data_IF_284110683235
#
_entry.id   IF_284110683235
#
_cell.length_a   1.000
_cell.length_b   1.000
_cell.length_c   1.000
_cell.angle_alpha   90.00
_cell.angle_beta   90.00
_cell.angle_gamma   90.00
#
_symmetry.space_group_name_H-M   'P 1'
#
loop_
_entity.id
_entity.type
_entity.pdbx_description
1 polymer ?
#
# COMPACT_ATOMS: atom_id res chain seq x y z
N UNK A 1 13.73 3.18 -19.54
CA UNK A 1 12.75 3.10 -19.86
C UNK A 1 11.96 3.98 -18.39
N UNK A 2 10.90 5.03 -18.58
CA UNK A 2 10.20 4.98 -17.52
C UNK A 2 8.84 4.58 -17.03
N UNK A 3 8.88 3.63 -15.87
CA UNK A 3 7.54 3.17 -15.51
C UNK A 3 6.51 3.77 -15.45
N UNK A 4 5.45 3.10 -16.17
CA UNK A 4 4.02 3.96 -16.06
C UNK A 4 3.48 3.73 -14.73
N UNK A 5 2.81 4.43 -14.24
CA UNK A 5 2.26 4.71 -13.01
C UNK A 5 0.86 5.23 -13.23
N UNK A 6 -0.53 4.58 -12.57
CA UNK A 6 -0.98 6.24 -12.74
C UNK A 6 -2.45 5.79 -11.40
N UNK A 7 -2.89 6.00 -11.32
CA UNK A 7 -4.29 5.96 -10.27
C UNK A 7 -5.32 5.29 -10.44
N UNK A 8 -5.78 4.07 -9.95
CA UNK A 8 -6.55 2.99 -10.30
C UNK A 8 -7.62 3.48 -10.52
N UNK A 9 -8.88 3.06 -10.85
CA UNK A 9 -10.18 3.19 -10.70
C UNK A 9 -10.75 1.75 -10.30
N UNK A 10 -12.01 2.18 -10.02
CA UNK A 10 -13.05 0.58 -9.61
C UNK A 10 -13.08 -0.35 -11.04
N UNK A 11 -12.53 0.31 -12.23
CA UNK A 11 -12.44 -1.06 -13.13
C UNK A 11 -11.22 -1.92 -13.15
N UNK A 12 -10.55 -1.56 -12.00
CA UNK A 12 -8.80 -2.79 -12.47
C UNK A 12 -9.28 -3.02 -11.18
N UNK A 13 -10.27 -3.11 -10.05
CA UNK A 13 -10.54 -3.90 -9.08
C UNK A 13 -10.14 -5.59 -9.43
N UNK A 14 -10.52 -5.87 -10.15
CA UNK A 14 -9.66 -7.48 -10.97
C UNK A 14 -8.49 -7.89 -10.79
N UNK A 15 -8.07 -6.75 -11.90
CA UNK A 15 -6.68 -7.08 -11.36
C UNK A 15 -5.42 -6.67 -10.02
N UNK A 16 -6.02 -5.37 -9.26
CA UNK A 16 -6.01 -5.43 -8.31
C UNK A 16 -5.82 -6.90 -7.22
N UNK A 17 -7.13 -7.27 -7.45
CA UNK A 17 -7.19 -8.79 -6.67
C UNK A 17 -6.70 -9.56 -7.16
N UNK A 18 -6.03 -10.13 -7.87
CA UNK A 18 -5.27 -10.95 -8.62
C UNK A 18 -3.93 -10.91 -8.19
N UNK A 19 -3.23 -9.16 -7.88
CA UNK A 19 -2.16 -8.76 -7.37
C UNK A 19 -1.76 -9.56 -5.72
N UNK A 20 -3.26 -9.13 -5.47
CA UNK A 20 -3.36 -8.75 -3.78
C UNK A 20 -3.16 -10.50 -3.08
N UNK A 21 -3.81 -11.24 -4.35
CA UNK A 21 -4.50 -12.92 -4.01
C UNK A 21 -2.64 -13.07 -3.83
N UNK A 22 -1.86 -13.45 -5.54
CA UNK A 22 -0.88 -13.76 -5.75
C UNK A 22 0.14 -13.19 -4.95
N UNK A 23 0.01 -11.76 -3.73
CA UNK A 23 0.92 -11.63 -2.84
C UNK A 23 1.02 -12.40 -1.46
N UNK A 24 -0.70 -12.55 -1.02
CA UNK A 24 -0.87 -13.20 0.04
C UNK A 24 -0.22 -15.02 -0.22
N UNK A 25 -0.62 -15.41 -1.12
CA UNK A 25 -0.14 -17.10 -1.76
C UNK A 25 1.37 -16.75 -2.06
N UNK A 26 2.04 -16.21 -2.24
CA UNK A 26 3.42 -16.10 -1.92
C UNK A 26 4.21 -16.12 -0.56
N UNK A 27 3.22 -15.54 0.14
CA UNK A 27 4.08 -15.73 1.55
C UNK A 27 2.90 -16.45 2.64
N UNK A 28 2.47 -17.42 2.25
CA UNK A 28 1.45 -18.53 2.59
C UNK A 28 0.65 -17.74 3.58
N UNK A 29 -0.12 -16.97 3.24
CA UNK A 29 -0.89 -16.09 3.99
C UNK A 29 -2.40 -15.91 3.03
N UNK A 30 -3.66 -16.69 3.89
CA UNK A 30 -4.99 -16.97 3.36
C UNK A 30 -5.26 -15.97 3.03
N UNK A 31 -6.29 -16.52 1.98
CA UNK A 31 -6.74 -15.11 1.23
C UNK A 31 -8.22 -15.73 0.80
N UNK A 32 -9.25 -14.79 1.05
CA UNK A 32 -10.65 -15.55 0.47
C UNK A 32 -11.16 -15.37 -1.28
N UNK A 33 -9.48 -15.40 -1.80
CA UNK A 33 -9.56 -15.46 -3.11
C UNK A 33 -10.27 -14.22 -4.10
N UNK A 34 -9.64 -14.31 -5.01
CA UNK A 34 -9.82 -13.48 -6.61
C UNK A 34 -11.21 -12.65 -6.41
N UNK A 35 -12.53 -13.31 -6.51
CA UNK A 35 -13.51 -12.91 -6.83
C UNK A 35 -13.83 -12.50 -5.62
N UNK A 36 -13.91 -12.67 -4.31
CA UNK A 36 -14.15 -11.36 -3.17
C UNK A 36 -13.68 -10.58 -3.46
N UNK A 37 -12.29 -10.66 -3.43
CA UNK A 37 -11.28 -8.89 -3.15
C UNK A 37 -11.78 -8.14 -4.41
N UNK A 38 -11.81 -8.93 -5.72
CA UNK A 38 -12.67 -7.51 -6.83
C UNK A 38 -13.37 -6.62 -5.87
N UNK A 39 -14.63 -8.07 -5.48
CA UNK A 39 -16.04 -7.36 -5.27
C UNK A 39 -15.71 -6.11 -4.24
N UNK A 40 -14.43 -6.59 -2.88
CA UNK A 40 -14.56 -5.37 -1.95
C UNK A 40 -13.84 -4.63 -2.35
N UNK A 41 -13.01 -4.35 -3.54
CA UNK A 41 -12.43 -3.21 -4.16
C UNK A 41 -13.05 -2.58 -4.68
N UNK A 42 -13.75 -2.93 -5.61
CA UNK A 42 -15.10 -2.15 -6.51
C UNK A 42 -15.74 -1.44 -5.13
N UNK A 43 -15.91 -1.52 -4.40
CA UNK A 43 -16.37 -0.98 -3.00
C UNK A 43 -15.60 0.39 -2.76
N UNK A 44 -14.81 -0.34 -2.36
CA UNK A 44 -13.56 0.31 -1.57
C UNK A 44 -12.94 1.85 -2.39
N UNK A 45 -12.86 1.24 -3.86
CA UNK A 45 -11.94 2.28 -4.78
C UNK A 45 -13.34 3.32 -5.05
N UNK A 46 -14.73 3.43 -4.97
CA UNK A 46 -15.26 4.08 -5.11
C UNK A 46 -15.61 5.34 -3.95
N UNK A 47 -14.54 4.68 -2.93
CA UNK A 47 -14.92 5.68 -1.79
C UNK A 47 -14.13 6.40 -1.87
N UNK A 48 -13.80 8.09 -1.37
CA UNK A 48 -12.54 9.01 -1.45
C UNK A 48 -11.70 8.62 -0.47
N UNK A 49 -12.05 7.65 0.24
CA UNK A 49 -11.25 7.53 1.85
C UNK A 49 -10.18 6.63 1.13
N UNK A 50 -10.19 5.88 -0.09
CA UNK A 50 -9.38 4.52 -0.16
C UNK A 50 -8.69 5.22 -1.70
N UNK A 51 -7.67 4.79 -2.01
CA UNK A 51 -6.88 4.83 -3.54
C UNK A 51 -5.94 3.96 -3.78
N UNK A 52 -5.44 3.57 -4.78
CA UNK A 52 -4.90 2.41 -4.97
C UNK A 52 -3.75 2.96 -6.48
N UNK A 53 -2.58 2.70 -7.04
CA UNK A 53 -1.79 3.09 -7.55
C UNK A 53 -1.32 2.28 -8.02
N UNK A 54 -1.31 2.15 -9.40
CA UNK A 54 -0.79 0.97 -10.22
C UNK A 54 1.01 1.32 -10.73
N UNK A 55 1.39 0.37 -11.12
CA UNK A 55 2.80 0.45 -11.88
C UNK A 55 2.79 -0.82 -12.74
N UNK A 56 2.97 -0.57 -13.96
CA UNK A 56 2.95 -1.06 -15.23
C UNK A 56 1.80 -1.32 -16.02
N UNK A 57 1.66 -1.80 -17.61
CA UNK A 57 0.55 -1.43 -18.75
C UNK A 57 1.02 -3.07 -19.43
N UNK A 58 0.45 -4.33 -19.17
CA UNK A 58 -0.90 -4.29 -17.71
C UNK A 58 -0.19 -4.51 -16.84
N UNK A 59 -0.98 -3.84 -15.40
CA UNK A 59 0.01 -4.00 -14.28
C UNK A 59 0.81 -4.94 -13.54
N UNK A 60 1.84 -4.70 -12.82
CA UNK A 60 2.62 -5.69 -12.25
C UNK A 60 2.76 -5.41 -10.84
N UNK A 61 2.53 -4.28 -10.41
CA UNK A 61 2.55 -3.90 -9.20
C UNK A 61 1.16 -2.76 -8.48
N UNK A 62 1.04 -2.90 -7.31
CA UNK A 62 0.17 -2.03 -6.80
C UNK A 62 0.29 -1.31 -5.99
N UNK A 63 -0.36 -0.15 -4.45
CA UNK A 63 -0.57 0.70 -3.36
C UNK A 63 -1.18 0.24 -3.30
N UNK A 64 -2.38 0.16 -2.13
CA UNK A 64 -3.55 0.34 -1.98
C UNK A 64 -3.51 0.91 -0.60
N UNK A 65 -4.25 2.59 -0.42
CA UNK A 65 -4.29 3.32 0.63
C UNK A 65 -5.30 3.77 1.28
N UNK A 66 -5.53 4.20 2.56
CA UNK A 66 -6.11 4.77 3.34
C UNK A 66 -5.76 5.77 3.93
N UNK A 67 -6.94 6.76 3.33
CA UNK A 67 -7.04 7.73 4.46
C UNK A 67 -7.88 8.02 5.57
N UNK A 68 -7.28 8.38 6.62
CA UNK A 68 -7.90 8.26 7.87
C UNK A 68 -8.01 10.38 8.61
N UNK A 69 -9.09 10.57 8.81
CA UNK A 69 -9.32 11.69 9.35
C UNK A 69 -8.34 11.46 11.17
N UNK A 70 -8.06 12.54 11.13
CA UNK A 70 -7.62 12.84 12.84
C UNK A 70 -7.73 13.80 13.35
N UNK A 71 -7.25 13.94 14.57
CA UNK A 71 -7.26 14.87 15.47
C UNK A 71 -5.94 16.55 15.61
N UNK A 72 -4.93 15.80 15.25
CA UNK A 72 -3.86 16.74 14.98
C UNK A 72 -3.48 17.41 13.54
N UNK A 73 -4.41 17.48 12.52
CA UNK A 73 -4.14 18.07 11.64
C UNK A 73 -5.45 18.25 11.09
N UNK A 74 -5.59 19.17 9.98
CA UNK A 74 -6.34 19.43 9.02
C UNK A 74 -6.77 18.22 7.71
N UNK A 75 -5.64 17.91 7.38
CA UNK A 75 -5.29 16.58 6.80
C UNK A 75 -5.45 15.13 6.92
N UNK A 76 -5.88 14.60 6.53
CA UNK A 76 -5.63 13.32 6.98
C UNK A 76 -4.46 12.37 6.68
N UNK A 77 -4.73 11.40 7.66
CA UNK A 77 -2.89 10.43 7.93
C UNK A 77 -3.57 9.05 6.63
N UNK A 78 -2.52 8.85 5.80
CA UNK A 78 -2.47 8.17 4.47
C UNK A 78 -1.89 6.60 5.03
N UNK A 79 -3.04 5.30 5.22
CA UNK A 79 -1.65 4.08 5.65
C UNK A 79 -1.70 3.69 4.42
N UNK A 80 -0.60 3.47 4.00
CA UNK A 80 0.04 2.37 2.87
C UNK A 80 -0.53 0.83 3.53
N UNK A 81 -1.59 0.32 3.16
CA UNK A 81 -2.34 -0.91 3.59
C UNK A 81 -1.71 -2.29 2.68
N UNK A 82 -1.00 -1.40 1.54
CA UNK A 82 -0.47 -3.44 0.66
C UNK A 82 0.30 -2.41 0.00
N UNK A 83 1.41 -2.71 -0.70
CA UNK A 83 2.12 -2.69 -1.35
C UNK A 83 2.87 -4.20 -2.00
N UNK A 84 2.77 -4.22 -3.44
CA UNK A 84 3.33 -5.59 -3.97
C UNK A 84 3.21 -5.54 -5.56
N UNK A 85 4.89 -5.83 -5.71
CA UNK A 85 5.50 -6.01 -7.02
C UNK A 85 5.76 -7.55 -7.74
N UNK A 86 4.84 -7.89 -8.99
CA UNK A 86 4.73 -9.47 -9.16
C UNK A 86 6.45 -9.56 -8.98
N UNK A 87 7.17 -11.05 -8.29
CA UNK A 87 8.36 -11.16 -8.62
C UNK A 87 9.29 -10.80 -9.51
N UNK A 88 8.81 -11.10 -10.94
CA UNK A 88 9.75 -11.61 -12.05
C UNK A 88 9.85 -9.89 -11.87
N UNK A 89 9.38 -8.80 -11.69
CA UNK A 89 9.34 -7.51 -11.99
C UNK A 89 10.22 -6.70 -10.69
N UNK A 90 10.48 -7.25 -9.96
CA UNK A 90 11.49 -6.65 -9.23
C UNK A 90 12.69 -6.25 -8.80
N UNK A 91 13.58 -5.21 -8.78
CA UNK A 91 14.36 -4.83 -8.91
C UNK A 91 14.55 -3.92 -10.40
N UNK A 92 13.53 -3.80 -11.17
CA UNK A 92 13.34 -3.03 -12.17
C UNK A 92 13.05 -1.59 -11.56
N UNK A 93 12.83 -1.00 -10.39
CA UNK A 93 12.18 0.17 -10.28
C UNK A 93 10.88 0.61 -10.53
N UNK A 94 9.97 -0.31 -10.30
CA UNK A 94 8.60 -0.22 -10.27
C UNK A 94 7.99 0.14 -8.92
N UNK A 95 8.50 -0.60 -8.20
CA UNK A 95 8.37 -0.12 -6.67
C UNK A 95 8.46 1.23 -6.44
N UNK A 96 9.64 1.80 -6.60
CA UNK A 96 9.68 2.84 -6.58
C UNK A 96 9.09 3.75 -7.22
N UNK A 97 8.67 3.69 -8.20
CA UNK A 97 8.10 4.76 -9.16
C UNK A 97 6.52 4.48 -8.32
N UNK A 98 5.92 3.47 -7.96
CA UNK A 98 4.36 3.54 -7.80
C UNK A 98 4.76 4.07 -6.24
N UNK A 99 5.50 4.14 -5.49
CA UNK A 99 5.33 4.92 -4.43
C UNK A 99 5.48 6.37 -4.50
N UNK A 100 6.78 6.71 -5.32
CA UNK A 100 7.05 8.05 -5.65
C UNK A 100 5.62 8.71 -5.63
N UNK A 101 4.52 7.86 -7.11
CA UNK A 101 3.13 8.24 -7.26
C UNK A 101 2.48 8.62 -6.06
N UNK A 102 2.17 7.44 -5.09
CA UNK A 102 1.54 7.25 -4.18
C UNK A 102 1.90 8.79 -3.58
N UNK A 103 3.02 9.17 -2.95
CA UNK A 103 3.52 10.29 -2.11
C UNK A 103 2.72 11.05 -2.57
N UNK A 104 3.22 11.59 -4.32
CA UNK A 104 2.44 12.93 -5.12
C UNK A 104 1.31 13.02 -4.56
N UNK A 105 0.33 12.00 -4.62
CA UNK A 105 -1.06 11.97 -4.63
C UNK A 105 -1.09 12.37 -2.91
N UNK A 106 -0.52 11.93 -2.14
CA UNK A 106 -0.54 11.83 -0.51
C UNK A 106 -0.64 13.58 -0.29
N UNK A 107 -0.08 13.97 -1.06
CA UNK A 107 0.59 15.33 -0.96
C UNK A 107 -0.43 16.34 -1.60
N UNK A 108 -1.09 15.74 -3.01
CA UNK A 108 -2.23 16.63 -3.34
C UNK A 108 -3.60 16.66 -3.01
N UNK A 109 -3.72 15.60 -2.10
CA UNK A 109 -4.82 15.04 -1.18
C UNK A 109 -4.67 16.09 0.23
N UNK A 110 -3.64 16.75 0.26
CA UNK A 110 -2.93 17.38 1.89
C UNK A 110 -2.80 16.81 2.71
N UNK A 111 -2.52 15.30 2.90
CA UNK A 111 -2.44 14.11 3.93
C UNK A 111 -0.93 14.85 4.91
N UNK A 112 -1.55 14.64 5.90
CA UNK A 112 -0.48 15.17 6.96
C UNK A 112 0.94 14.58 6.74
N UNK A 113 0.78 12.71 6.91
CA UNK A 113 1.91 11.87 7.30
C UNK A 113 1.20 10.61 6.42
N UNK A 114 2.14 9.85 6.33
CA UNK A 114 2.03 8.54 5.50
C UNK A 114 2.61 7.44 6.69
N UNK A 115 1.61 6.12 6.78
CA UNK A 115 2.11 5.34 8.00
C UNK A 115 2.21 4.04 6.91
N UNK A 116 3.15 3.50 7.43
CA UNK A 116 2.93 2.18 6.66
C UNK A 116 3.96 1.14 8.03
N UNK A 117 2.96 -0.28 8.04
CA UNK A 117 3.20 -1.51 9.02
C UNK A 117 4.09 -2.47 8.48
N UNK A 118 5.79 -2.63 9.01
CA UNK A 118 5.58 -3.62 8.05
C UNK A 118 6.73 -4.40 9.37
N UNK A 119 6.35 -6.21 9.04
CA UNK A 119 7.03 -6.61 9.68
C UNK A 119 8.50 -6.73 10.30
N UNK A 120 9.12 -6.96 11.36
CA UNK A 120 10.23 -6.90 11.85
C UNK A 120 10.95 -7.99 10.61
N UNK A 121 10.82 -9.23 10.60
CA UNK A 121 11.36 -9.89 9.61
C UNK A 121 11.46 -9.86 8.38
N UNK A 122 10.94 -8.76 7.64
CA UNK A 122 11.29 -7.96 6.65
C UNK A 122 11.84 -6.74 6.12
N UNK A 123 13.41 -7.78 6.42
CA UNK A 123 14.90 -6.58 6.58
C UNK A 123 14.54 -6.20 5.28
N UNK A 124 14.01 -6.55 4.15
CA UNK A 124 13.76 -5.91 2.37
C UNK A 124 13.23 -4.71 2.46
N UNK A 125 12.01 -5.15 3.08
CA UNK A 125 10.64 -3.92 3.12
C UNK A 125 11.33 -2.61 4.21
N UNK A 126 11.51 -3.05 4.84
CA UNK A 126 12.23 -2.01 5.64
C UNK A 126 13.39 -0.88 5.36
N UNK A 127 14.75 -1.70 4.30
CA UNK A 127 15.57 -1.06 3.69
C UNK A 127 14.88 -0.26 2.55
N UNK A 128 13.81 -0.89 1.74
CA UNK A 128 13.26 -0.06 0.77
C UNK A 128 12.60 1.14 0.95
N UNK A 129 11.27 1.34 2.44
CA UNK A 129 10.76 2.43 2.88
C UNK A 129 12.24 3.32 3.14
N UNK A 130 12.79 2.65 4.18
CA UNK A 130 14.00 3.85 4.61
C UNK A 130 14.47 4.83 3.74
N UNK A 131 14.60 4.36 2.34
CA UNK A 131 15.53 4.41 1.27
C UNK A 131 14.46 5.56 0.44
N UNK A 132 13.37 4.95 0.84
CA UNK A 132 12.35 6.83 0.43
C UNK A 132 11.87 7.56 1.44
N UNK A 133 12.68 7.63 2.33
CA UNK A 133 12.62 8.48 3.15
C UNK A 133 11.11 8.21 4.34
N UNK A 134 11.05 7.00 4.40
CA UNK A 134 10.42 6.59 5.82
C UNK A 134 11.41 6.11 7.09
N UNK A 135 11.01 6.12 8.34
CA UNK A 135 11.58 5.77 9.64
C UNK A 135 10.57 4.83 10.65
N UNK A 136 11.19 3.88 10.67
CA UNK A 136 10.56 3.00 11.90
C UNK A 136 10.65 3.47 13.03
N UNK A 137 11.82 4.16 13.40
CA UNK A 137 11.90 5.16 14.68
C UNK A 137 11.33 6.56 14.82
N UNK A 138 10.88 6.75 16.10
CA UNK A 138 10.46 8.64 16.44
C UNK A 138 11.56 9.26 16.02
N UNK A 139 12.10 10.70 15.34
CA UNK A 139 12.82 11.34 15.27
C UNK A 139 13.64 11.70 16.45
N UNK A 140 13.02 12.21 17.34
CA UNK A 140 13.45 12.91 18.65
C UNK A 140 14.43 11.83 19.59
N UNK A 141 13.32 10.53 19.97
CA UNK A 141 13.64 9.77 21.06
C UNK A 141 14.09 8.61 20.27
N UNK A 142 14.41 7.65 19.24
CA UNK A 142 15.26 6.87 18.54
C UNK A 142 14.22 5.58 18.65
N UNK A 143 12.83 5.92 19.57
CA UNK A 143 12.09 5.11 20.18
C UNK A 143 11.21 4.17 18.90
N UNK A 144 11.25 2.90 18.74
CA UNK A 144 9.98 2.28 17.82
C UNK A 144 8.21 2.16 18.72
N UNK A 145 7.88 2.46 17.16
CA UNK A 145 6.02 2.23 18.12
C UNK A 145 6.20 0.71 17.62
N UNK A 146 5.45 -0.02 18.26
CA UNK A 146 4.67 -1.10 18.08
C UNK A 146 3.49 -1.39 17.66
N UNK A 147 3.26 -2.23 16.51
CA UNK A 147 1.53 -2.69 16.21
C UNK A 147 0.96 -3.50 17.32
N UNK A 148 0.28 -3.60 18.05
CA UNK A 148 -0.97 -4.41 18.27
C UNK A 148 -2.26 -4.73 18.04
N UNK A 149 -2.57 -5.87 17.92
CA UNK A 149 -3.54 -6.31 17.32
C UNK A 149 -4.34 -7.42 17.72
N UNK A 150 -5.81 -7.43 17.82
CA UNK A 150 -6.64 -8.36 18.66
C UNK A 150 -8.00 -8.55 17.53
N UNK A 151 -7.85 -9.93 17.05
CA UNK A 151 -9.49 -10.29 16.47
C UNK A 151 -10.39 -10.00 17.14
N UNK A 152 -11.47 -9.65 16.43
CA UNK A 152 -12.31 -9.32 17.34
C UNK A 152 -13.91 -10.42 16.26
N UNK A 153 -13.64 -11.27 15.36
CA UNK A 153 -14.42 -12.31 15.21
C UNK A 153 -13.51 -13.36 13.92
N UNK A 154 -13.85 -14.54 14.37
CA UNK A 154 -13.13 -15.44 13.45
C UNK A 154 -14.18 -15.82 12.23
N UNK A 155 -14.49 -14.60 11.00
CA UNK A 155 -14.95 -14.69 10.18
C UNK A 155 -14.45 -14.22 8.72
#
# INVERSE_FOLDING_TARGET
MTTVTRRATPHDAARIAELLHAFNTEFDTETPGVAVLAQRLRVLLAEPSTFAVLGGDPAVGVALVTLRPNVWSDGPVALLDEMYVAPEQRGSGIGSAILLQMVAICRDLGAAAIEINVDESDAGAMRFYERHGFSGTDSDSGERAFYFYRALSAG
#
